data_IF_061554239881
#
_entry.id   IF_061554239881
#
_cell.length_a   1.000
_cell.length_b   1.000
_cell.length_c   1.000
_cell.angle_alpha   90.00
_cell.angle_beta   90.00
_cell.angle_gamma   90.00
#
_symmetry.space_group_name_H-M   'P 1'
#
loop_
_entity.id
_entity.type
_entity.pdbx_description
1 polymer ?
#
# COMPACT_ATOMS: atom_id res chain seq x y z
N UNK A 1 -20.07 -18.45 3.43
CA UNK A 1 -20.13 -16.75 2.62
C UNK A 1 -20.56 -16.00 3.78
N UNK A 2 -19.87 -15.11 3.54
CA UNK A 2 -20.22 -13.30 4.41
C UNK A 2 -21.07 -12.99 3.20
N UNK A 3 -22.24 -12.42 4.01
CA UNK A 3 -23.73 -12.18 2.97
C UNK A 3 -23.04 -10.62 2.86
N UNK A 4 -22.41 -9.74 3.34
CA UNK A 4 -21.76 -8.48 3.33
C UNK A 4 -20.35 -8.36 1.91
N UNK A 5 -20.24 -9.71 1.28
CA UNK A 5 -19.16 -9.46 0.31
C UNK A 5 -18.11 -9.99 1.37
N UNK A 6 -17.04 -9.44 -0.13
CA UNK A 6 -15.43 -9.66 0.21
C UNK A 6 -15.13 -8.30 0.44
N UNK A 7 -13.64 -8.27 1.40
CA UNK A 7 -12.77 -6.90 1.26
C UNK A 7 -13.44 -6.48 2.83
N UNK A 8 -13.42 -5.01 2.54
CA UNK A 8 -13.30 -4.11 3.96
C UNK A 8 -14.52 -4.11 4.70
N UNK A 9 -15.84 -4.53 3.93
CA UNK A 9 -17.21 -4.87 4.46
C UNK A 9 -17.92 -6.15 4.35
N UNK A 10 -16.85 -6.78 4.61
CA UNK A 10 -17.10 -8.63 5.26
C UNK A 10 -17.20 -8.43 6.56
N UNK A 11 -18.34 -8.79 7.00
CA UNK A 11 -18.13 -9.27 8.88
C UNK A 11 -17.02 -9.80 9.71
N UNK A 12 -16.37 -10.51 8.73
CA UNK A 12 -14.91 -10.98 9.05
C UNK A 12 -13.79 -9.95 9.44
N UNK A 13 -14.15 -9.04 9.09
CA UNK A 13 -13.10 -7.90 9.44
C UNK A 13 -13.44 -7.72 10.78
N UNK A 14 -14.15 -7.49 11.20
CA UNK A 14 -14.72 -7.70 12.80
C UNK A 14 -13.84 -8.65 13.73
N UNK A 15 -13.74 -9.64 13.32
CA UNK A 15 -13.14 -10.65 14.26
C UNK A 15 -11.57 -10.58 14.27
N UNK A 16 -10.65 -9.71 13.53
CA UNK A 16 -9.29 -9.26 13.69
C UNK A 16 -9.61 -8.56 15.66
N UNK A 17 -8.56 -9.38 16.00
CA UNK A 17 -8.26 -8.65 17.34
C UNK A 17 -6.65 -8.46 17.61
N UNK A 18 -6.21 -7.33 18.23
CA UNK A 18 -4.93 -7.13 18.35
C UNK A 18 -3.82 -7.84 19.20
N UNK A 19 -4.92 -8.73 20.36
CA UNK A 19 -4.55 -9.66 21.32
C UNK A 19 -4.49 -10.85 21.28
N UNK A 20 -5.06 -11.08 20.08
CA UNK A 20 -5.20 -13.04 19.80
C UNK A 20 -3.50 -13.12 19.75
N UNK A 21 -3.10 -14.61 20.12
CA UNK A 21 -2.16 -15.10 19.81
C UNK A 21 -1.72 -15.30 18.36
N UNK A 22 -0.57 -15.58 17.90
CA UNK A 22 -0.58 -16.08 16.42
C UNK A 22 0.75 -16.90 16.22
N UNK A 23 1.15 -17.43 15.10
CA UNK A 23 2.10 -17.99 14.71
C UNK A 23 2.87 -17.07 13.30
N UNK A 24 4.09 -17.52 13.81
CA UNK A 24 4.83 -16.67 12.55
C UNK A 24 4.98 -17.59 10.79
N UNK A 25 4.20 -18.79 10.73
CA UNK A 25 3.51 -19.63 10.03
C UNK A 25 3.01 -18.90 8.72
N UNK A 26 2.09 -18.18 8.77
CA UNK A 26 1.47 -18.07 7.16
C UNK A 26 1.83 -16.61 6.95
N UNK A 27 2.35 -15.80 8.03
CA UNK A 27 3.31 -14.84 7.58
C UNK A 27 4.47 -15.07 6.58
N UNK A 28 5.50 -16.52 7.09
CA UNK A 28 6.22 -16.95 6.49
C UNK A 28 6.26 -17.50 4.94
N UNK A 29 5.23 -18.38 5.17
CA UNK A 29 4.76 -18.95 3.92
C UNK A 29 4.65 -17.89 2.73
N UNK A 30 3.45 -16.96 3.10
CA UNK A 30 3.23 -15.79 2.07
C UNK A 30 4.69 -14.54 1.69
N UNK A 31 5.77 -14.48 2.51
CA UNK A 31 6.57 -14.03 2.69
C UNK A 31 7.44 -14.54 1.76
N UNK A 32 7.55 -15.93 1.79
CA UNK A 32 8.57 -16.74 0.84
C UNK A 32 7.70 -16.33 -0.44
N UNK A 33 6.78 -16.52 -0.91
CA UNK A 33 6.23 -16.50 -2.26
C UNK A 33 6.55 -15.21 -2.77
N UNK A 34 6.72 -13.98 -1.90
CA UNK A 34 6.99 -12.60 -2.37
C UNK A 34 8.42 -12.37 -1.99
N UNK A 35 9.25 -13.14 -1.84
CA UNK A 35 10.56 -12.95 -1.56
C UNK A 35 10.91 -13.72 -3.08
N UNK A 36 10.18 -15.21 -3.60
CA UNK A 36 10.77 -15.75 -5.04
C UNK A 36 9.98 -15.00 -6.30
N UNK A 37 9.89 -13.01 -6.22
CA UNK A 37 9.20 -13.02 -7.27
C UNK A 37 7.51 -12.84 -6.98
N UNK A 38 6.55 -13.59 -6.28
CA UNK A 38 5.33 -13.86 -6.20
C UNK A 38 4.58 -12.12 -6.43
N UNK A 39 3.67 -12.09 -7.23
CA UNK A 39 2.79 -10.93 -6.96
C UNK A 39 1.68 -10.94 -8.10
N UNK A 40 0.27 -10.12 -7.56
CA UNK A 40 -0.65 -9.71 -8.18
C UNK A 40 -0.90 -10.21 -10.20
N UNK A 41 0.12 -9.20 -10.22
CA UNK A 41 0.26 -8.84 -11.80
C UNK A 41 2.03 -8.91 -12.22
N UNK A 42 1.98 -9.38 -13.47
CA UNK A 42 3.32 -9.70 -13.88
C UNK A 42 4.20 -8.42 -13.73
N UNK A 43 5.24 -8.32 -13.84
CA UNK A 43 6.24 -7.62 -13.28
C UNK A 43 7.26 -7.50 -13.87
N UNK A 44 7.69 -5.68 -14.88
CA UNK A 44 8.82 -5.83 -15.85
C UNK A 44 10.18 -6.43 -15.18
N UNK A 45 11.07 -7.43 -16.14
CA UNK A 45 11.89 -8.19 -15.66
C UNK A 45 13.21 -6.42 -15.25
N UNK A 46 12.98 -5.61 -16.04
CA UNK A 46 13.89 -4.80 -15.72
C UNK A 46 13.77 -4.02 -14.41
N UNK A 47 14.15 -4.81 -13.53
CA UNK A 47 14.30 -4.41 -11.95
C UNK A 47 15.65 -3.40 -11.60
N UNK A 48 15.67 -2.02 -11.86
CA UNK A 48 16.58 -1.15 -11.30
C UNK A 48 17.30 -1.63 -9.97
N UNK A 49 18.26 -2.93 -10.23
CA UNK A 49 19.82 -3.01 -8.98
C UNK A 49 19.39 -1.81 -8.11
N UNK A 50 19.20 -0.86 -7.75
CA UNK A 50 19.43 0.42 -7.08
C UNK A 50 18.16 1.43 -7.44
N UNK A 51 17.07 1.24 -7.25
CA UNK A 51 16.24 1.95 -7.10
C UNK A 51 16.46 3.32 -6.34
N UNK A 52 17.40 3.62 -5.43
CA UNK A 52 17.72 5.07 -5.14
C UNK A 52 18.23 5.69 -5.51
N UNK A 53 19.47 5.22 -7.00
CA UNK A 53 19.78 5.74 -8.02
C UNK A 53 18.80 6.69 -8.94
N UNK A 54 17.63 5.91 -9.48
CA UNK A 54 16.78 6.84 -10.08
C UNK A 54 15.66 8.02 -9.29
N UNK A 55 15.34 7.68 -7.86
CA UNK A 55 14.27 8.39 -7.10
C UNK A 55 14.97 8.56 -5.56
N UNK A 56 16.37 8.55 -5.43
CA UNK A 56 16.48 8.67 -4.12
C UNK A 56 16.53 7.75 -2.73
N UNK A 57 17.05 8.59 -1.39
CA UNK A 57 16.27 7.49 -0.29
C UNK A 57 15.33 7.98 0.22
N UNK A 58 14.86 8.86 0.12
CA UNK A 58 13.86 9.50 1.02
C UNK A 58 12.73 9.72 0.15
N UNK A 59 11.77 8.99 -0.46
CA UNK A 59 10.95 9.06 -1.29
C UNK A 59 9.65 8.38 -0.16
N UNK A 60 8.52 8.65 -0.94
CA UNK A 60 7.22 7.68 -0.20
C UNK A 60 6.55 7.13 -1.51
N UNK A 61 6.18 5.54 -1.53
CA UNK A 61 5.91 4.77 -2.37
C UNK A 61 4.28 5.36 -2.68
N UNK A 62 3.93 4.61 -4.17
CA UNK A 62 2.27 5.11 -4.26
C UNK A 62 2.20 4.58 -5.32
N UNK A 63 1.46 3.03 -5.11
CA UNK A 63 1.02 2.09 -6.26
C UNK A 63 0.00 2.68 -6.45
N UNK A 64 -0.52 3.35 -8.00
CA UNK A 64 -1.93 3.82 -8.20
C UNK A 64 -2.81 2.87 -8.41
N UNK A 65 -3.93 3.02 -7.93
CA UNK A 65 -5.27 1.73 -8.68
C UNK A 65 -5.71 2.82 -9.47
N UNK A 66 -6.87 2.03 -9.96
CA UNK A 66 -7.68 2.46 -11.56
C UNK A 66 -8.77 3.09 -11.07
N UNK A 67 -8.94 4.64 -10.97
CA UNK A 67 -9.73 5.50 -10.53
C UNK A 67 -11.29 4.77 -10.39
N UNK A 68 -11.97 3.81 -11.47
CA UNK A 68 -13.42 3.55 -10.88
C UNK A 68 -13.17 2.14 -10.97
N UNK A 69 -12.35 1.79 -9.89
CA UNK A 69 -12.20 0.48 -9.31
C UNK A 69 -13.12 0.54 -8.44
N UNK A 70 -14.39 -0.45 -8.58
CA UNK A 70 -15.21 -0.71 -7.03
C UNK A 70 -15.09 -0.88 -5.89
N UNK A 71 -13.76 -1.33 -5.45
CA UNK A 71 -13.05 -0.62 -4.46
C UNK A 71 -12.97 0.10 -3.96
N UNK A 72 -12.51 1.08 -4.45
CA UNK A 72 -12.59 2.60 -4.47
C UNK A 72 -13.97 3.56 -4.35
N UNK A 73 -14.82 2.82 -5.22
CA UNK A 73 -16.18 3.19 -5.47
C UNK A 73 -16.89 3.58 -3.88
N UNK A 74 -16.46 2.00 -3.36
CA UNK A 74 -17.81 1.42 -1.92
C UNK A 74 -16.45 1.59 -1.07
N UNK A 75 -15.48 1.62 -1.42
CA UNK A 75 -14.29 1.62 0.23
C UNK A 75 -13.83 2.69 0.68
N UNK A 76 -14.08 3.90 0.00
CA UNK A 76 -12.95 5.14 -0.24
C UNK A 76 -13.88 6.52 0.11
N UNK A 77 -13.76 7.38 0.58
CA UNK A 77 -14.23 8.26 0.85
C UNK A 77 -13.86 9.59 -0.02
N UNK A 78 -12.52 8.83 -0.62
CA UNK A 78 -11.73 10.17 -1.27
C UNK A 78 -11.52 8.90 -2.60
N UNK A 79 -11.48 9.82 -3.89
CA UNK A 79 -11.02 9.85 -5.29
C UNK A 79 -9.59 9.56 -5.30
N UNK A 80 -9.47 9.09 -6.45
CA UNK A 80 -7.59 8.81 -7.31
C UNK A 80 -7.15 10.09 -7.16
N UNK A 81 -7.76 10.70 -8.15
CA UNK A 81 -7.62 11.91 -8.15
C UNK A 81 -7.87 13.30 -7.29
N UNK A 82 -8.16 13.14 -5.59
CA UNK A 82 -8.17 13.96 -5.10
C UNK A 82 -7.08 13.70 -4.39
N UNK A 83 -6.61 12.21 -4.20
CA UNK A 83 -5.63 11.74 -3.40
C UNK A 83 -4.58 11.99 -3.89
N UNK A 84 -4.40 11.78 -5.35
CA UNK A 84 -3.09 12.33 -6.07
C UNK A 84 -2.79 13.82 -6.22
N UNK A 85 -3.59 14.59 -6.10
CA UNK A 85 -3.25 16.01 -6.20
C UNK A 85 -3.43 16.59 -4.47
N UNK A 86 -3.74 15.79 -3.26
CA UNK A 86 -3.63 16.61 -2.37
C UNK A 86 -1.99 16.01 -1.96
N UNK A 87 -1.39 14.64 -2.13
CA UNK A 87 -0.36 14.44 -2.03
C UNK A 87 0.87 14.93 -2.93
N UNK A 88 0.26 15.42 -4.10
CA UNK A 88 1.17 16.21 -4.99
C UNK A 88 1.80 18.15 -4.17
N UNK A 89 0.20 18.15 -4.22
CA UNK A 89 0.34 19.81 -3.09
C UNK A 89 1.34 19.45 -2.32
N UNK A 90 0.79 18.29 -1.14
CA UNK A 90 1.71 18.39 0.21
C UNK A 90 3.18 18.04 0.10
N UNK A 91 3.30 17.68 -1.11
CA UNK A 91 5.30 16.91 -1.48
C UNK A 91 6.02 18.38 -1.54
N UNK A 92 4.85 19.75 -2.45
CA UNK A 92 5.55 20.83 -2.69
C UNK A 92 5.67 21.72 -1.68
N UNK A 93 5.05 21.87 -0.53
CA UNK A 93 4.81 22.64 0.50
C UNK A 93 6.20 23.03 1.10
N UNK A 94 7.54 22.25 0.61
CA UNK A 94 8.44 22.70 1.51
C UNK A 94 10.02 22.01 2.16
N UNK A 95 10.86 22.54 2.68
CA UNK A 95 11.92 21.55 3.21
C UNK A 95 11.79 20.45 4.11
N UNK A 96 12.15 19.66 3.70
CA UNK A 96 12.32 18.40 4.90
C UNK A 96 11.15 17.44 4.22
N UNK A 97 9.84 17.70 3.57
CA UNK A 97 9.33 16.24 2.77
C UNK A 97 9.68 15.17 1.79
N UNK A 98 9.45 14.11 1.88
CA UNK A 98 10.33 12.97 1.45
C UNK A 98 9.20 13.56 -0.32
N UNK A 99 10.28 12.85 -1.31
CA UNK A 99 9.39 13.10 -2.75
C UNK A 99 8.34 12.05 -2.70
N UNK A 100 7.42 12.36 -3.28
CA UNK A 100 6.53 10.94 -3.73
C UNK A 100 6.24 10.84 -5.17
N UNK A 101 6.52 9.08 -4.87
CA UNK A 101 6.80 8.49 -5.86
C UNK A 101 5.81 7.62 -6.60
N UNK A 102 4.41 7.89 -7.49
CA UNK A 102 3.74 7.17 -8.27
C UNK A 102 4.01 6.08 -9.03
N UNK A 103 3.72 4.97 -9.73
CA UNK A 103 3.43 4.06 -10.12
C UNK A 103 2.47 3.69 -10.57
N UNK A 104 2.21 4.00 -11.90
CA UNK A 104 1.20 3.47 -12.85
C UNK A 104 0.52 1.99 -12.44
N UNK A 105 -0.65 2.01 -12.95
CA UNK A 105 -1.33 0.68 -12.78
C UNK A 105 -1.53 0.15 -13.78
N UNK A 106 -0.50 -1.38 -14.17
CA UNK A 106 0.07 -1.92 -14.95
C UNK A 106 -1.27 -2.45 -16.51
N UNK A 107 -2.19 -2.64 -15.57
CA UNK A 107 -3.69 -3.39 -16.45
C UNK A 107 -4.03 -2.21 -17.32
N UNK A 108 -3.98 -0.80 -17.10
CA UNK A 108 -4.95 0.10 -17.51
C UNK A 108 -4.44 1.57 -17.86
N UNK A 109 -3.70 1.74 -18.58
CA UNK A 109 -2.28 2.92 -18.64
C UNK A 109 -3.56 3.81 -19.27
N UNK A 110 -4.23 4.14 -19.99
CA UNK A 110 -4.90 5.03 -20.40
C UNK A 110 -5.89 5.93 -18.90
N UNK A 111 -6.08 4.90 -18.26
CA UNK A 111 -6.74 5.21 -16.64
C UNK A 111 -5.88 6.37 -16.34
N UNK A 112 -4.61 6.00 -16.68
CA UNK A 112 -3.36 7.05 -15.64
C UNK A 112 -3.37 8.12 -16.43
N UNK A 113 -3.98 8.49 -17.41
CA UNK A 113 -3.36 9.70 -18.23
C UNK A 113 -3.77 11.12 -17.21
N UNK A 114 -5.31 11.12 -16.82
CA UNK A 114 -5.98 12.66 -16.46
C UNK A 114 -4.85 12.55 -14.72
N UNK A 115 -4.67 11.66 -14.57
CA UNK A 115 -3.69 11.66 -13.22
C UNK A 115 -2.32 11.98 -13.38
N UNK A 116 -1.03 11.37 -14.56
CA UNK A 116 0.06 12.27 -15.08
C UNK A 116 -0.18 13.71 -15.02
N UNK A 117 -0.80 14.15 -16.09
CA UNK A 117 -1.74 15.64 -15.89
C UNK A 117 -1.59 15.99 -14.63
N UNK A 118 -1.90 15.83 -13.47
CA UNK A 118 -1.82 16.26 -12.31
C UNK A 118 -0.40 16.25 -11.50
N UNK A 119 0.64 15.05 -11.72
CA UNK A 119 1.65 15.09 -11.05
C UNK A 119 2.22 15.46 -11.55
N UNK A 120 2.73 15.54 -13.17
CA UNK A 120 3.48 16.70 -13.69
C UNK A 120 3.42 18.15 -13.42
N UNK A 121 2.66 18.69 -13.04
CA UNK A 121 2.16 20.13 -12.46
C UNK A 121 3.51 20.58 -11.34
N UNK A 122 4.08 19.40 -10.55
CA UNK A 122 4.65 19.26 -9.58
C UNK A 122 6.21 18.78 -9.40
N UNK A 123 6.83 19.58 -8.87
CA UNK A 123 8.31 19.48 -8.81
C UNK A 123 8.69 18.29 -7.86
N UNK A 124 8.27 18.11 -6.63
CA UNK A 124 8.35 17.12 -5.65
C UNK A 124 8.19 15.62 -6.22
N UNK A 125 7.48 15.19 -7.03
CA UNK A 125 7.03 14.13 -7.01
C UNK A 125 7.51 13.54 -8.52
N UNK A 126 7.03 12.01 -8.80
CA UNK A 126 7.67 11.64 -9.84
C UNK A 126 6.55 10.17 -10.36
N UNK A 127 6.45 10.43 -11.55
CA UNK A 127 5.45 9.12 -11.81
C UNK A 127 6.56 8.26 -12.90
N UNK A 128 6.27 6.81 -13.04
CA UNK A 128 6.93 6.23 -13.07
C UNK A 128 6.12 4.51 -13.55
N UNK A 129 6.59 3.89 -14.54
CA UNK A 129 5.61 2.91 -15.11
C UNK A 129 6.08 1.42 -15.10
N UNK A 130 7.45 1.48 -15.65
CA UNK A 130 8.71 0.35 -15.56
C UNK A 130 9.84 0.21 -14.88
N UNK A 131 8.82 -0.24 -13.31
CA UNK A 131 9.92 -0.31 -12.05
C UNK A 131 9.18 -1.38 -11.61
N UNK A 132 10.02 -2.43 -10.61
CA UNK A 132 9.46 -3.43 -10.35
C UNK A 132 8.90 -3.28 -8.51
N UNK A 133 7.94 -3.84 -8.31
CA UNK A 133 7.12 -2.98 -7.30
C UNK A 133 7.81 -3.65 -6.13
N UNK A 134 8.19 -4.72 -5.62
CA UNK A 134 9.12 -4.85 -4.06
C UNK A 134 10.37 -4.08 -4.15
N UNK A 135 10.46 -4.25 -5.35
CA UNK A 135 12.27 -3.12 -4.68
C UNK A 135 11.54 -1.37 -4.56
N UNK A 136 10.29 -0.98 -5.12
CA UNK A 136 9.98 0.56 -4.70
C UNK A 136 9.38 0.43 -3.25
N UNK A 137 9.19 -1.01 -2.84
CA UNK A 137 8.24 -1.31 -1.19
C UNK A 137 9.87 -1.22 -0.42
N UNK A 138 10.54 -1.76 -0.68
CA UNK A 138 11.68 -2.09 -0.07
C UNK A 138 12.58 -1.17 0.34
N UNK A 139 12.57 0.25 -0.43
CA UNK A 139 13.33 1.22 -0.41
C UNK A 139 12.57 2.57 -0.36
N UNK A 140 11.21 2.26 0.42
CA UNK A 140 11.00 3.41 0.19
C UNK A 140 10.57 3.74 1.88
N UNK A 141 10.50 5.13 2.34
CA UNK A 141 10.01 5.55 3.78
C UNK A 141 8.96 5.22 4.28
N UNK A 142 7.78 4.70 3.47
CA UNK A 142 6.28 4.14 3.38
C UNK A 142 5.96 3.84 2.18
N UNK A 143 4.61 2.91 1.92
CA UNK A 143 4.04 2.60 1.12
C UNK A 143 2.56 3.48 1.25
N UNK A 144 2.13 4.36 0.55
CA UNK A 144 0.75 4.69 0.85
C UNK A 144 -0.27 4.59 -0.47
N UNK A 145 -1.43 4.00 0.39
CA UNK A 145 -2.80 3.51 -0.51
C UNK A 145 -3.95 4.07 -0.25
N UNK A 146 -4.84 4.04 -0.82
CA UNK A 146 -6.15 3.91 -0.66
C UNK A 146 -6.28 2.63 0.31
N UNK A 147 -6.74 1.70 -0.72
CA UNK A 147 -7.03 0.48 -0.25
C UNK A 147 -6.56 -0.98 -1.03
N UNK A 148 -5.75 -0.67 -1.60
CA UNK A 148 -4.95 -1.25 -2.65
C UNK A 148 -4.78 -2.79 -1.97
N UNK A 149 -4.36 -4.16 -2.51
CA UNK A 149 -3.34 -5.36 -1.95
C UNK A 149 -2.25 -5.02 -2.49
N UNK A 150 -1.60 -4.41 -2.65
CA UNK A 150 0.04 -3.57 -2.54
C UNK A 150 0.27 -3.69 -1.54
N UNK A 151 -0.63 -2.93 -0.56
CA UNK A 151 -0.36 -2.37 1.04
C UNK A 151 -0.95 -3.85 1.85
N UNK A 152 -1.39 -4.92 1.23
CA UNK A 152 -0.66 -6.23 1.95
C UNK A 152 0.80 -7.22 1.45
N UNK A 153 1.17 -6.41 -0.01
CA UNK A 153 2.65 -7.00 -0.34
C UNK A 153 3.61 -6.23 0.20
N UNK A 154 3.16 -4.84 0.71
CA UNK A 154 3.90 -3.96 1.05
C UNK A 154 4.07 -4.88 2.91
N UNK A 155 3.46 -5.02 3.20
CA UNK A 155 2.87 -5.55 4.91
C UNK A 155 3.90 -6.85 5.04
N UNK A 156 4.13 -7.90 3.95
CA UNK A 156 5.13 -9.03 4.15
C UNK A 156 5.92 -8.95 4.00
N UNK A 157 6.56 -7.81 3.18
CA UNK A 157 8.58 -6.92 3.22
C UNK A 157 8.50 -6.12 4.33
N UNK A 158 7.67 -6.03 5.36
CA UNK A 158 8.09 -5.71 7.05
C UNK A 158 7.97 -3.82 6.41
N UNK A 159 7.54 -3.34 5.62
CA UNK A 159 7.14 -1.81 4.75
C UNK A 159 6.20 -1.14 5.97
N UNK A 160 6.39 -0.02 6.04
CA UNK A 160 5.61 1.02 6.79
C UNK A 160 4.35 1.26 5.79
N UNK A 161 3.17 1.00 5.94
CA UNK A 161 2.11 1.01 5.10
C UNK A 161 0.82 2.35 5.90
N UNK A 162 0.62 3.02 5.04
CA UNK A 162 -0.47 4.23 5.26
C UNK A 162 -1.83 3.43 4.25
N UNK A 163 -2.43 3.02 4.84
CA UNK A 163 -4.42 3.13 4.35
C UNK A 163 -5.02 4.31 4.20
N UNK A 164 -5.67 5.12 3.14
CA UNK A 164 -6.26 6.00 3.57
C UNK A 164 -7.54 5.85 2.86
N UNK A 165 -7.86 4.54 3.07
CA UNK A 165 -9.83 3.79 2.76
C UNK A 165 -9.63 2.90 3.57
N UNK A 166 -10.73 2.50 3.44
CA UNK A 166 -10.97 1.37 4.34
C UNK A 166 -10.83 -0.31 3.13
N UNK A 167 -9.73 -1.03 4.45
CA UNK A 167 -9.23 -2.22 4.00
C UNK A 167 -9.71 -3.45 4.64
N UNK A 168 -9.53 -4.32 4.29
CA UNK A 168 -9.52 -5.65 5.30
C UNK A 168 -8.30 -5.55 6.35
N UNK A 169 -7.12 -4.64 5.97
CA UNK A 169 -6.46 -4.79 6.42
C UNK A 169 -5.83 -3.44 7.47
N UNK A 170 -6.71 -2.23 7.30
CA UNK A 170 -7.02 -1.46 7.71
C UNK A 170 -6.34 -0.82 9.66
N UNK A 171 -7.23 -2.25 10.09
CA UNK A 171 -6.41 -1.78 11.88
C UNK A 171 -5.05 -2.42 12.11
N UNK A 172 -4.30 -3.06 11.33
CA UNK A 172 -3.20 -3.40 10.96
C UNK A 172 -1.90 -2.66 10.64
N UNK A 173 -2.26 -1.31 9.96
CA UNK A 173 -1.41 -0.58 9.33
C UNK A 173 -1.67 0.90 9.98
N UNK A 174 -1.11 2.02 9.26
CA UNK A 174 -1.74 3.77 10.31
C UNK A 174 -2.52 3.87 9.28
N UNK A 175 -3.50 4.64 9.92
CA UNK A 175 -4.55 5.50 8.85
C UNK A 175 -3.91 6.59 8.32
N UNK A 176 -4.51 6.66 6.52
CA UNK A 176 -4.17 7.87 6.39
C UNK A 176 -5.45 8.79 6.46
N UNK A 177 -4.87 10.12 6.30
CA UNK A 177 -5.88 11.19 6.12
C UNK A 177 -5.59 12.30 5.17
N UNK A 178 -6.02 12.89 4.01
CA UNK A 178 -5.30 13.81 3.04
C UNK A 178 -6.26 15.19 3.68
N UNK A 179 -6.21 15.21 4.58
CA UNK A 179 -6.80 16.94 5.61
C UNK A 179 -5.46 17.07 6.24
N UNK A 180 -4.68 15.75 6.59
CA UNK A 180 -3.87 16.07 7.61
C UNK A 180 -2.32 15.19 7.18
N UNK A 181 -2.22 15.53 6.19
CA UNK A 181 -0.55 14.73 5.41
C UNK A 181 0.40 14.56 6.67
N UNK A 182 0.77 16.08 7.31
CA UNK A 182 1.44 16.14 8.15
C UNK A 182 1.69 15.37 9.49
N UNK A 183 0.14 15.37 9.87
CA UNK A 183 0.57 13.91 10.91
C UNK A 183 0.50 12.48 10.56
N UNK A 184 -0.30 11.91 9.62
CA UNK A 184 0.35 11.25 8.54
C UNK A 184 2.07 10.86 8.69
N UNK A 185 2.48 11.81 8.43
CA UNK A 185 3.71 11.90 7.80
C UNK A 185 4.69 11.48 9.10
N UNK A 186 4.22 12.67 9.73
CA UNK A 186 4.70 12.10 11.80
C UNK A 186 4.69 10.53 12.59
N UNK A 187 3.40 10.12 11.80
CA UNK A 187 3.25 8.81 12.47
C UNK A 187 3.75 7.97 11.27
N UNK A 188 4.69 8.47 10.38
CA UNK A 188 5.59 7.50 10.07
C UNK A 188 6.68 7.37 10.01
N UNK A 189 7.08 8.12 10.63
CA UNK A 189 8.51 8.86 11.47
C UNK A 189 8.42 8.24 12.72
N UNK A 190 7.63 8.42 13.31
CA UNK A 190 7.69 7.50 14.64
C UNK A 190 7.31 6.28 14.78
N UNK A 191 6.90 5.47 14.23
CA UNK A 191 6.10 3.67 13.36
C UNK A 191 7.26 3.44 14.40
N UNK A 192 7.00 2.56 15.40
CA UNK A 192 7.43 1.35 16.32
C UNK A 192 7.99 -0.01 15.33
N UNK A 193 8.69 -0.02 14.91
CA UNK A 193 9.01 -0.84 13.96
C UNK A 193 8.85 -2.77 14.79
N UNK A 194 8.96 -3.29 15.61
CA UNK A 194 8.80 -4.16 16.24
C UNK A 194 7.60 -4.58 16.86
N UNK A 195 6.43 -3.40 17.04
CA UNK A 195 5.10 -3.22 17.51
C UNK A 195 4.55 -3.28 16.10
N UNK A 196 4.57 -2.56 14.61
CA UNK A 196 4.36 -3.03 13.39
C UNK A 196 4.82 -4.61 13.15
N UNK A 197 5.56 -5.36 12.89
CA UNK A 197 6.23 -6.71 12.50
C UNK A 197 5.53 -7.61 13.35
N UNK A 198 5.23 -7.42 15.08
CA UNK A 198 4.10 -8.24 15.30
C UNK A 198 2.59 -7.76 15.34
N UNK A 199 2.03 -7.26 14.60
CA UNK A 199 0.88 -6.45 14.36
C UNK A 199 0.77 -7.04 12.74
N UNK A 200 1.66 -7.11 11.71
CA UNK A 200 1.56 -7.89 10.45
C UNK A 200 1.01 -9.21 10.47
N UNK A 201 2.47 -9.65 11.23
CA UNK A 201 2.06 -11.41 11.71
C UNK A 201 1.19 -11.68 11.98
N UNK A 202 0.52 -10.94 13.00
CA UNK A 202 -0.73 -11.66 13.75
C UNK A 202 -2.32 -11.22 12.83
N UNK A 203 -1.62 -10.42 11.98
CA UNK A 203 -3.19 -9.79 11.06
C UNK A 203 -3.08 -11.27 9.79
N UNK A 204 -1.88 -11.81 9.75
CA UNK A 204 -1.52 -12.70 8.66
C UNK A 204 -1.77 -13.91 9.25
N UNK A 205 -2.11 -14.05 10.17
CA UNK A 205 -1.99 -15.26 11.15
C UNK A 205 -3.94 -15.07 11.27
N UNK A 206 -4.28 -14.42 11.40
CA UNK A 206 -5.51 -14.50 11.15
C UNK A 206 -6.36 -14.58 10.05
N UNK A 207 -5.62 -14.13 8.65
CA UNK A 207 -6.36 -13.62 7.49
C UNK A 207 -6.58 -15.18 7.23
N UNK A 208 -4.66 -16.04 7.18
CA UNK A 208 -5.10 -17.24 6.44
C UNK A 208 -5.51 -18.17 7.18
N UNK A 209 -5.63 -18.38 8.23
CA UNK A 209 -6.29 -19.04 9.45
C UNK A 209 -8.11 -19.25 9.43
N UNK A 210 -8.32 -17.96 9.60
CA UNK A 210 -9.43 -17.84 10.13
C UNK A 210 -10.87 -17.15 8.81
N UNK A 211 -9.99 -16.96 8.07
CA UNK A 211 -10.98 -16.24 7.42
C UNK A 211 -10.48 -16.50 5.61
N UNK A 212 -9.48 -17.23 5.13
CA UNK A 212 -8.95 -17.58 4.15
C UNK A 212 -9.45 -19.49 3.84
N UNK A 213 -9.84 -19.72 3.02
CA UNK A 213 -10.32 -21.05 2.76
C UNK A 213 -9.45 -21.56 1.95
N UNK A 214 -8.89 -22.82 2.13
CA UNK A 214 -7.96 -23.42 1.02
C UNK A 214 -9.20 -24.85 0.44
N UNK A 215 -9.32 -24.33 -1.17
CA UNK A 215 -10.21 -24.69 -1.69
C UNK A 215 -9.39 -25.76 -2.34
N UNK A 216 -8.25 -26.25 -2.13
CA UNK A 216 -7.57 -27.62 -2.66
C UNK A 216 -8.09 -28.57 -2.10
N UNK A 217 -8.75 -28.94 -0.97
CA UNK A 217 -8.83 -30.08 0.03
C UNK A 217 -10.09 -30.72 -0.21
#
# INVERSE_FOLDING_TARGET
IDPLGWGARGRFVRTFSNNRKYTDDAFNTLKEYIDNGGTKFEQPDNGYDNVSDLVGDNYIFVPLQIPHDKVIEFDSDITVPEYVKALCEWADEGEGKPKVVFKGHPVNPMSMVPLTQIIEQHDNVLYLTDVEIHSMIKNAKATYVINSGTGQEAMLQDAKVVAFGRSEYKDAVIGGDIADLDKVWSQVQNDNTEVRKKMYRRWYDWYLNDVVFDTTI
#
